data_IF_248568534013
#
_entry.id   IF_248568534013
#
_cell.length_a   1.000
_cell.length_b   1.000
_cell.length_c   1.000
_cell.angle_alpha   90.00
_cell.angle_beta   90.00
_cell.angle_gamma   90.00
#
_symmetry.space_group_name_H-M   'P 1'
#
loop_
_entity.id
_entity.type
_entity.pdbx_description
1 polymer ?
#
# COMPACT_ATOMS: atom_id res chain seq x y z
N UNK A 1 65.02 13.38 -18.65
CA UNK A 1 63.69 13.54 -19.05
C UNK A 1 63.02 12.56 -19.36
N UNK A 2 61.66 12.39 -18.96
CA UNK A 2 60.09 12.14 -19.31
C UNK A 2 60.27 10.45 -18.86
N UNK A 3 59.77 9.68 -18.17
CA UNK A 3 58.03 9.52 -17.94
C UNK A 3 57.55 8.02 -18.64
N UNK A 4 57.44 6.82 -17.78
CA UNK A 4 56.04 6.59 -17.67
C UNK A 4 55.46 6.07 -18.57
N UNK A 5 55.02 4.68 -18.69
CA UNK A 5 54.48 3.63 -17.81
C UNK A 5 54.37 2.11 -18.93
N UNK A 6 54.67 1.33 -18.66
CA UNK A 6 54.26 -0.22 -18.83
C UNK A 6 52.99 -0.58 -19.98
N UNK A 7 53.54 -1.98 -20.43
CA UNK A 7 52.22 -3.36 -20.85
C UNK A 7 52.86 -4.15 -21.18
N UNK A 8 52.22 -5.34 -20.82
CA UNK A 8 51.51 -6.31 -21.36
C UNK A 8 52.81 -7.73 -20.29
N UNK A 9 51.83 -8.45 -19.88
CA UNK A 9 52.15 -9.64 -19.14
C UNK A 9 51.52 -10.61 -20.05
N UNK A 10 51.45 -11.61 -20.89
CA UNK A 10 50.96 -12.66 -21.66
C UNK A 10 51.87 -13.87 -21.14
N UNK A 11 51.33 -15.03 -20.77
CA UNK A 11 51.47 -16.41 -20.55
C UNK A 11 53.14 -17.52 -20.55
N UNK A 12 52.49 -18.16 -20.16
CA UNK A 12 53.03 -19.13 -19.93
C UNK A 12 53.67 -20.55 -18.75
N UNK A 13 52.91 -22.03 -19.27
CA UNK A 13 53.09 -22.56 -18.60
C UNK A 13 53.29 -23.46 -16.66
N UNK A 14 52.06 -24.82 -16.61
CA UNK A 14 52.33 -25.88 -15.97
C UNK A 14 53.76 -26.11 -16.37
N UNK A 15 53.56 -27.39 -15.32
CA UNK A 15 54.72 -27.98 -15.18
C UNK A 15 54.90 -28.37 -13.95
N UNK A 16 54.60 -29.18 -12.73
CA UNK A 16 55.25 -30.67 -13.00
C UNK A 16 54.55 -32.04 -11.71
N UNK A 17 53.63 -32.34 -12.29
CA UNK A 17 53.10 -34.20 -11.56
C UNK A 17 54.06 -34.28 -10.26
N UNK A 18 53.66 -34.97 -9.37
CA UNK A 18 53.65 -36.04 -8.51
C UNK A 18 53.47 -36.56 -7.60
N UNK A 19 52.61 -38.27 -7.99
CA UNK A 19 52.92 -39.01 -6.80
C UNK A 19 52.16 -38.54 -5.63
N UNK A 20 51.10 -39.43 -4.63
CA UNK A 20 50.78 -41.06 -5.08
C UNK A 20 48.94 -41.23 -4.37
N UNK A 21 48.86 -42.44 -5.11
CA UNK A 21 47.53 -43.16 -4.88
C UNK A 21 47.06 -43.13 -2.82
N UNK A 22 46.00 -43.49 -2.68
CA UNK A 22 44.69 -43.97 -1.89
C UNK A 22 44.93 -44.16 -0.18
N UNK A 23 43.49 -43.86 -0.07
CA UNK A 23 43.54 -44.89 1.25
C UNK A 23 42.65 -43.54 2.07
N UNK A 24 41.42 -44.38 2.26
CA UNK A 24 40.30 -43.98 3.56
C UNK A 24 39.74 -42.60 3.69
N UNK A 25 38.77 -43.04 3.74
CA UNK A 25 37.46 -41.81 3.93
C UNK A 25 37.58 -42.89 5.49
N UNK A 26 36.49 -41.36 6.35
CA UNK A 26 36.30 -41.49 7.65
C UNK A 26 36.73 -39.87 8.01
N UNK A 27 35.64 -39.22 8.49
CA UNK A 27 35.60 -38.12 9.75
C UNK A 27 36.80 -36.96 9.68
N UNK A 28 36.28 -36.28 9.69
CA UNK A 28 37.03 -34.63 10.05
C UNK A 28 35.86 -33.77 10.56
N UNK A 29 36.01 -33.64 11.93
CA UNK A 29 34.60 -32.31 12.28
C UNK A 29 36.00 -31.45 12.41
N UNK A 30 35.16 -30.00 11.62
CA UNK A 30 36.11 -28.22 12.05
C UNK A 30 37.54 -28.14 11.96
N UNK A 31 37.65 -27.49 11.02
CA UNK A 31 38.82 -26.47 11.26
C UNK A 31 38.70 -24.91 10.74
N UNK A 32 38.44 -23.84 11.66
CA UNK A 32 38.39 -22.47 11.45
C UNK A 32 39.66 -22.26 9.93
N UNK A 33 38.89 -21.14 9.00
CA UNK A 33 39.55 -20.17 8.77
C UNK A 33 38.84 -18.77 9.05
N UNK A 34 39.23 -17.81 9.30
CA UNK A 34 39.21 -16.24 9.08
C UNK A 34 38.95 -16.08 7.80
N UNK A 35 38.20 -15.34 7.92
CA UNK A 35 38.27 -13.40 6.65
C UNK A 35 38.24 -13.85 5.13
N UNK A 36 37.20 -13.28 4.46
CA UNK A 36 37.00 -12.36 3.70
C UNK A 36 35.58 -11.66 3.92
N UNK A 37 35.68 -10.42 2.98
CA UNK A 37 34.59 -9.48 3.29
C UNK A 37 33.88 -9.79 1.88
N UNK A 38 33.18 -9.99 2.14
CA UNK A 38 32.77 -10.42 0.50
C UNK A 38 30.53 -10.52 0.80
N UNK A 39 29.64 -9.37 0.83
CA UNK A 39 28.31 -9.47 0.50
C UNK A 39 27.30 -9.87 1.41
N UNK A 40 26.02 -9.18 1.88
CA UNK A 40 25.53 -9.17 2.94
C UNK A 40 24.39 -10.01 2.48
N UNK A 41 24.79 -11.26 2.82
CA UNK A 41 23.63 -12.52 1.95
C UNK A 41 22.92 -12.22 3.48
N UNK A 42 21.48 -11.76 3.47
CA UNK A 42 20.41 -11.94 3.89
C UNK A 42 19.75 -13.04 4.34
N UNK A 43 19.71 -13.58 5.26
CA UNK A 43 19.27 -14.83 5.58
C UNK A 43 17.97 -14.72 6.17
N UNK A 44 16.96 -14.64 5.87
CA UNK A 44 15.61 -14.76 6.82
C UNK A 44 14.53 -15.45 6.92
N UNK A 45 14.42 -16.20 7.99
CA UNK A 45 13.86 -17.28 9.25
C UNK A 45 12.13 -17.05 8.47
N UNK A 46 11.80 -17.88 7.89
CA UNK A 46 10.44 -18.28 7.51
C UNK A 46 9.82 -19.20 8.88
N UNK A 47 9.16 -18.39 9.23
CA UNK A 47 7.66 -19.17 10.33
C UNK A 47 7.09 -20.27 9.74
N UNK A 48 6.80 -21.19 10.66
CA UNK A 48 6.42 -22.62 10.59
C UNK A 48 5.93 -23.17 9.75
N UNK A 49 5.25 -22.19 8.15
CA UNK A 49 4.65 -22.52 7.30
C UNK A 49 5.61 -22.39 5.94
N UNK A 50 6.43 -23.40 5.71
CA UNK A 50 7.48 -23.57 4.35
C UNK A 50 6.63 -23.87 3.49
N UNK A 51 6.62 -23.00 2.43
CA UNK A 51 5.49 -23.21 1.18
C UNK A 51 7.50 -23.87 0.59
N UNK A 52 7.27 -25.21 -0.32
CA UNK A 52 8.04 -25.12 -1.03
C UNK A 52 8.24 -24.39 -2.35
N UNK A 53 9.60 -23.55 -2.66
CA UNK A 53 9.42 -23.36 -3.91
C UNK A 53 9.89 -23.72 -4.76
N UNK A 54 9.34 -23.64 -6.35
CA UNK A 54 10.01 -24.20 -7.59
C UNK A 54 11.52 -23.96 -7.82
N UNK A 55 12.44 -24.35 -7.86
CA UNK A 55 13.97 -23.94 -8.01
C UNK A 55 13.75 -22.83 -9.69
N UNK A 56 14.12 -22.11 -9.73
CA UNK A 56 14.15 -21.42 -11.17
C UNK A 56 12.91 -20.36 -11.66
N UNK A 57 11.75 -20.59 -10.29
CA UNK A 57 10.54 -20.42 -10.57
C UNK A 57 10.80 -18.55 -10.06
N UNK A 58 10.37 -17.91 -10.91
CA UNK A 58 10.18 -16.28 -10.18
C UNK A 58 8.61 -15.94 -9.73
N UNK A 59 8.47 -15.31 -8.91
CA UNK A 59 7.41 -15.37 -8.14
C UNK A 59 6.74 -13.65 -7.66
N UNK A 60 6.02 -13.19 -7.99
CA UNK A 60 5.47 -11.45 -7.42
C UNK A 60 4.59 -11.80 -6.21
N UNK A 61 5.39 -10.73 -5.63
CA UNK A 61 4.06 -10.61 -4.28
C UNK A 61 2.78 -10.24 -5.21
N UNK A 62 1.77 -10.55 -4.51
CA UNK A 62 0.24 -9.81 -4.66
C UNK A 62 0.17 -8.17 -4.64
N UNK A 63 0.94 -7.94 -3.54
CA UNK A 63 0.97 -6.42 -3.12
C UNK A 63 2.10 -5.78 -3.53
N UNK A 64 3.55 -5.90 -4.00
CA UNK A 64 3.98 -5.18 -4.22
C UNK A 64 4.52 -4.93 -5.77
N UNK A 65 4.68 -4.02 -6.15
CA UNK A 65 4.61 -3.54 -8.03
C UNK A 65 5.79 -3.48 -8.22
N UNK A 66 6.79 -3.87 -7.42
CA UNK A 66 8.03 -3.74 -7.99
C UNK A 66 8.89 -5.02 -7.53
N UNK A 67 8.97 -5.70 -6.47
CA UNK A 67 9.84 -6.64 -5.95
C UNK A 67 8.89 -8.24 -6.88
N UNK A 68 10.46 -9.13 -7.48
CA UNK A 68 9.81 -10.57 -7.67
C UNK A 68 11.10 -11.15 -6.73
N UNK A 69 10.38 -12.26 -6.32
CA UNK A 69 11.80 -13.43 -5.60
C UNK A 69 11.92 -14.23 -6.34
N UNK A 70 13.13 -15.02 -6.58
CA UNK A 70 13.40 -15.88 -7.55
C UNK A 70 13.67 -16.89 -6.34
N UNK A 71 13.34 -18.26 -6.64
CA UNK A 71 13.77 -19.27 -5.85
C UNK A 71 15.23 -20.12 -6.76
N UNK A 72 15.76 -20.37 -5.39
CA UNK A 72 17.17 -20.41 -5.49
C UNK A 72 16.90 -21.99 -4.54
N UNK A 73 17.05 -23.02 -4.93
CA UNK A 73 17.75 -24.51 -4.12
C UNK A 73 16.68 -24.40 -2.99
N UNK A 74 15.35 -24.49 -3.18
CA UNK A 74 13.92 -24.52 -2.07
C UNK A 74 13.64 -22.83 -1.42
N UNK A 75 15.28 -21.93 -1.71
CA UNK A 75 15.19 -20.33 -0.94
C UNK A 75 14.24 -19.91 -1.43
N UNK A 76 13.62 -18.38 -1.14
CA UNK A 76 13.51 -17.54 -1.84
C UNK A 76 14.60 -16.12 -1.86
N UNK A 77 15.23 -15.78 -2.87
CA UNK A 77 15.87 -14.59 -2.64
C UNK A 77 15.04 -13.42 -3.62
N UNK A 78 15.32 -12.46 -2.88
CA UNK A 78 14.95 -11.02 -3.78
C UNK A 78 16.10 -11.05 -5.28
N UNK A 79 15.13 -11.12 -6.19
CA UNK A 79 15.57 -11.00 -7.74
C UNK A 79 15.86 -8.93 -7.86
N UNK A 80 15.11 -8.46 -8.27
CA UNK A 80 15.23 -7.09 -8.93
C UNK A 80 14.31 -6.70 -8.34
N UNK A 81 14.34 -4.94 -8.62
CA UNK A 81 13.61 -4.17 -8.71
C UNK A 81 13.38 -3.42 -10.16
N UNK A 82 12.84 -3.38 -10.97
CA UNK A 82 12.33 -2.74 -12.51
C UNK A 82 11.70 -2.36 -11.90
N UNK A 83 11.20 -0.79 -13.11
CA UNK A 83 10.65 -0.09 -13.05
C UNK A 83 9.27 0.41 -13.26
N UNK A 84 8.72 -0.62 -12.44
CA UNK A 84 6.87 -0.80 -12.42
C UNK A 84 6.04 -1.15 -13.80
N UNK A 85 7.01 -1.37 -14.87
CA UNK A 85 6.10 -1.80 -15.56
C UNK A 85 6.52 -3.40 -15.71
N UNK A 86 5.74 -4.12 -15.05
CA UNK A 86 5.98 -4.99 -15.10
C UNK A 86 6.64 -5.99 -16.73
N UNK A 87 7.91 -6.22 -16.89
CA UNK A 87 7.63 -7.49 -18.18
C UNK A 87 7.18 -8.49 -18.17
N UNK A 88 6.34 -8.61 -19.01
CA UNK A 88 5.33 -10.07 -19.17
C UNK A 88 6.44 -11.16 -19.27
N UNK A 89 6.54 -11.91 -18.14
CA UNK A 89 6.94 -12.84 -17.58
C UNK A 89 5.47 -13.71 -16.78
N UNK A 90 5.99 -14.86 -16.79
CA UNK A 90 4.31 -15.89 -16.52
C UNK A 90 5.32 -15.81 -14.95
N UNK A 91 4.84 -14.73 -14.00
CA UNK A 91 5.12 -15.30 -12.61
C UNK A 91 4.32 -16.16 -11.93
N UNK A 92 4.40 -16.92 -10.86
CA UNK A 92 3.52 -17.41 -9.94
C UNK A 92 3.40 -16.77 -9.28
N UNK A 93 2.08 -16.29 -8.59
CA UNK A 93 1.61 -16.17 -7.33
C UNK A 93 2.13 -16.68 -6.32
N UNK A 94 2.41 -16.22 -5.44
CA UNK A 94 2.40 -16.35 -3.37
C UNK A 94 1.13 -15.69 -2.98
N UNK A 95 0.54 -16.97 -2.55
CA UNK A 95 -0.71 -16.47 -1.40
C UNK A 95 -0.14 -15.87 -0.30
N UNK A 96 -0.44 -14.51 -0.02
CA UNK A 96 0.15 -13.49 0.81
C UNK A 96 -0.54 -14.00 2.47
N UNK A 97 -1.21 -14.80 2.71
CA UNK A 97 -1.87 -15.20 3.68
C UNK A 97 -0.70 -15.60 4.78
N UNK A 98 0.76 -15.87 4.57
CA UNK A 98 1.56 -15.54 5.08
C UNK A 98 2.27 -14.47 5.62
N UNK A 99 2.35 -13.93 7.01
CA UNK A 99 2.82 -12.81 7.93
C UNK A 99 4.55 -12.86 7.81
N UNK A 100 5.11 -12.50 6.80
CA UNK A 100 6.52 -12.25 6.47
C UNK A 100 6.37 -10.57 6.30
N UNK A 101 7.89 -9.87 6.63
CA UNK A 101 7.93 -8.65 7.10
C UNK A 101 8.30 -8.06 5.52
N UNK A 102 7.80 -7.93 4.76
CA UNK A 102 7.84 -6.95 3.36
C UNK A 102 8.11 -5.71 3.41
N UNK A 103 7.62 -5.02 4.80
CA UNK A 103 8.33 -4.01 5.20
C UNK A 103 9.27 -3.51 4.74
N UNK A 104 10.65 -4.59 5.05
CA UNK A 104 12.26 -4.32 4.58
C UNK A 104 12.72 -4.27 3.09
N UNK A 105 12.04 -5.41 2.28
CA UNK A 105 11.85 -5.50 0.88
C UNK A 105 11.26 -4.52 0.07
N UNK A 106 10.24 -3.95 0.70
CA UNK A 106 9.77 -2.75 -0.14
C UNK A 106 10.63 -1.55 0.00
N UNK A 107 11.38 -1.36 1.13
CA UNK A 107 11.66 -0.12 1.45
C UNK A 107 13.15 0.00 1.01
N UNK A 108 14.28 -1.34 0.80
CA UNK A 108 15.17 -1.58 -0.30
C UNK A 108 14.79 -1.33 -1.71
N UNK A 109 13.68 -1.97 -2.23
CA UNK A 109 13.45 -1.41 -3.30
C UNK A 109 12.89 -0.20 -3.80
N UNK A 110 12.16 0.54 -2.93
CA UNK A 110 11.62 2.06 -3.43
C UNK A 110 13.13 2.73 -3.19
N UNK A 111 13.99 2.57 -2.21
CA UNK A 111 14.97 2.90 -2.55
C UNK A 111 15.66 3.75 -3.92
N UNK A 112 15.76 2.02 -4.40
CA UNK A 112 16.56 1.85 -5.80
C UNK A 112 16.18 2.61 -7.02
N UNK A 113 14.61 2.59 -6.87
CA UNK A 113 13.47 2.88 -7.76
C UNK A 113 13.67 4.78 -8.07
N UNK A 114 14.02 4.99 -6.33
CA UNK A 114 14.56 6.68 -6.27
C UNK A 114 15.62 7.28 -7.19
N UNK A 115 16.56 6.05 -6.59
CA UNK A 115 17.76 6.49 -7.32
C UNK A 115 17.81 6.30 -9.08
N UNK A 116 17.04 5.58 -9.16
CA UNK A 116 16.42 5.23 -10.63
C UNK A 116 15.48 6.91 -11.07
N UNK A 117 15.13 7.02 -10.63
CA UNK A 117 13.64 8.47 -10.81
C UNK A 117 12.77 7.84 -11.39
N UNK A 118 12.44 6.76 -11.33
CA UNK A 118 11.25 6.10 -11.49
C UNK A 118 10.36 6.11 -10.84
N UNK A 119 10.39 6.74 -9.43
CA UNK A 119 9.74 7.08 -8.14
C UNK A 119 9.71 8.67 -7.75
N UNK A 120 9.00 9.28 -7.75
CA UNK A 120 9.05 10.43 -6.70
C UNK A 120 8.76 10.64 -5.51
N UNK A 121 9.73 11.64 -5.00
CA UNK A 121 10.10 11.81 -3.63
C UNK A 121 9.49 12.74 -2.94
N UNK A 122 9.32 13.17 -1.90
CA UNK A 122 9.27 14.58 -1.34
C UNK A 122 8.44 15.26 -2.30
N UNK A 123 7.46 15.01 -2.79
CA UNK A 123 6.31 15.59 -3.87
C UNK A 123 5.83 16.82 -2.97
N UNK A 124 6.14 17.84 -2.83
CA UNK A 124 5.98 19.01 -2.43
C UNK A 124 4.71 19.76 -3.20
N UNK A 125 3.13 19.14 -2.83
CA UNK A 125 2.47 19.96 -3.26
C UNK A 125 1.88 21.43 -2.67
N UNK A 126 0.94 21.64 -3.13
CA UNK A 126 0.37 23.06 -2.09
C UNK A 126 0.23 22.57 -1.01
N UNK A 127 0.82 22.99 0.17
CA UNK A 127 0.75 22.45 1.20
C UNK A 127 -1.28 22.09 2.40
N UNK A 128 -1.38 20.96 2.08
CA UNK A 128 -3.24 20.74 1.99
C UNK A 128 -3.08 19.90 3.45
N UNK A 129 -4.58 19.36 3.61
CA UNK A 129 -4.56 18.60 4.54
C UNK A 129 -5.45 17.46 3.42
N UNK A 130 -4.60 16.15 3.60
CA UNK A 130 -4.86 14.90 3.03
C UNK A 130 -5.74 13.70 4.05
N UNK A 131 -6.91 13.37 3.82
CA UNK A 131 -7.37 12.71 4.94
C UNK A 131 -7.81 11.22 4.02
N UNK A 132 -7.93 9.95 4.74
CA UNK A 132 -7.96 8.92 4.12
C UNK A 132 -9.46 8.02 4.85
N UNK A 133 -10.01 7.69 4.30
CA UNK A 133 -11.26 7.06 4.99
C UNK A 133 -11.37 5.63 4.07
N UNK A 134 -10.89 4.69 4.89
CA UNK A 134 -10.45 3.51 4.50
C UNK A 134 -11.59 2.22 4.45
N UNK A 135 -12.01 1.73 4.25
CA UNK A 135 -12.77 0.79 4.34
C UNK A 135 -12.16 -0.74 4.54
N UNK A 136 -11.92 -1.36 5.73
CA UNK A 136 -11.29 -2.62 5.66
C UNK A 136 -12.41 -3.84 6.42
N UNK A 137 -13.40 -3.87 5.94
CA UNK A 137 -14.81 -4.39 6.40
C UNK A 137 -14.38 -5.42 5.54
N UNK A 138 -15.19 -6.87 5.86
CA UNK A 138 -15.26 -8.32 5.49
C UNK A 138 -15.55 -9.15 3.93
N UNK A 139 -15.91 -7.88 3.66
CA UNK A 139 -16.26 -7.72 1.70
C UNK A 139 -15.49 -7.61 1.08
N UNK A 140 -14.07 -6.97 1.52
CA UNK A 140 -12.99 -6.83 1.20
C UNK A 140 -11.66 -7.86 1.64
N UNK A 141 -11.41 -8.39 0.37
CA UNK A 141 -10.66 -9.68 0.57
C UNK A 141 -9.23 -9.15 1.32
N UNK A 142 -8.22 -10.28 1.96
CA UNK A 142 -7.22 -9.24 2.89
C UNK A 142 -6.37 -9.32 1.93
N UNK A 143 -5.93 -9.90 0.60
CA UNK A 143 -5.10 -9.35 -0.49
C UNK A 143 -5.57 -7.85 -0.90
N UNK A 144 -6.85 -7.58 -1.13
CA UNK A 144 -6.86 -6.19 -1.70
C UNK A 144 -6.97 -5.20 -0.05
N UNK A 145 -7.32 -5.55 1.04
CA UNK A 145 -6.79 -4.67 1.85
C UNK A 145 -5.30 -4.17 2.16
N UNK A 146 -4.22 -5.34 2.27
CA UNK A 146 -3.05 -4.81 1.70
C UNK A 146 -2.75 -4.11 0.79
N UNK A 147 -3.06 -4.59 -0.46
CA UNK A 147 -3.23 -3.51 -1.50
C UNK A 147 -3.40 -1.79 -0.90
N UNK A 148 -4.59 -1.90 -0.64
CA UNK A 148 -5.16 -0.48 0.02
C UNK A 148 -4.14 0.06 1.11
N UNK A 149 -3.55 -0.46 2.26
CA UNK A 149 -2.43 -0.42 3.13
C UNK A 149 -1.46 0.24 2.47
N UNK A 150 -0.56 -0.76 1.59
CA UNK A 150 0.79 -0.22 1.08
C UNK A 150 0.12 0.80 0.14
N UNK A 151 -0.47 1.68 -0.66
CA UNK A 151 -1.34 2.50 -1.09
C UNK A 151 -0.85 3.66 -0.42
N UNK A 152 -1.97 3.61 0.61
CA UNK A 152 -1.91 4.87 1.36
C UNK A 152 -0.47 5.22 2.13
N UNK A 153 0.71 3.96 2.39
CA UNK A 153 1.63 4.11 2.64
C UNK A 153 2.74 4.66 1.32
N UNK A 154 2.52 4.01 0.02
CA UNK A 154 3.31 5.09 -0.76
C UNK A 154 2.70 6.53 -0.88
N UNK A 155 1.74 7.04 -0.63
CA UNK A 155 1.03 8.42 -1.33
C UNK A 155 2.19 9.28 0.09
N UNK A 156 1.62 8.52 1.74
CA UNK A 156 2.31 9.05 2.38
C UNK A 156 3.95 9.74 2.54
N UNK A 157 5.08 7.98 1.96
CA UNK A 157 6.28 8.74 1.79
C UNK A 157 6.07 9.37 0.94
N UNK A 158 5.80 9.36 -0.37
CA UNK A 158 6.33 10.45 -1.37
C UNK A 158 5.98 11.71 -1.54
N UNK A 159 5.01 12.15 -0.03
CA UNK A 159 4.29 13.66 -0.29
C UNK A 159 5.55 14.05 1.17
N UNK A 160 6.04 15.41 0.50
CA UNK A 160 6.46 16.39 1.50
C UNK A 160 5.69 16.54 2.77
N UNK A 161 5.70 16.27 3.91
CA UNK A 161 4.66 16.45 5.42
C UNK A 161 5.66 16.86 6.10
N UNK A 162 4.98 18.10 6.86
CA UNK A 162 4.93 18.67 7.88
C UNK A 162 3.72 19.58 8.05
N UNK A 163 3.92 20.92 8.80
CA UNK A 163 2.92 21.90 9.32
C UNK A 163 2.85 23.17 8.22
N UNK A 164 4.27 23.30 7.42
CA UNK A 164 3.95 23.73 6.48
C UNK A 164 3.56 23.29 5.15
N UNK A 165 3.80 21.82 5.12
CA UNK A 165 3.24 21.04 3.70
C UNK A 165 1.90 20.32 3.82
N UNK A 166 2.31 18.71 3.53
CA UNK A 166 1.25 18.55 3.81
C UNK A 166 1.29 17.71 5.34
N UNK A 167 -0.41 17.78 5.77
CA UNK A 167 -0.67 16.84 6.88
C UNK A 167 -1.89 16.26 6.75
N UNK A 168 -1.52 14.57 6.69
CA UNK A 168 -2.54 13.47 6.85
C UNK A 168 -3.01 13.66 8.02
N UNK A 169 -3.73 12.96 7.71
CA UNK A 169 -4.78 12.20 9.09
C UNK A 169 -5.76 11.09 8.01
N UNK A 170 -6.63 10.01 9.20
CA UNK A 170 -6.81 8.80 8.19
C UNK A 170 -7.39 7.62 8.91
N UNK A 171 -8.59 7.18 8.68
CA UNK A 171 -9.08 6.05 9.43
C UNK A 171 -9.23 5.03 8.70
N UNK A 172 -9.47 3.69 9.73
CA UNK A 172 -10.18 2.73 8.87
C UNK A 172 -11.56 2.23 9.30
N UNK A 173 -12.14 1.60 8.64
CA UNK A 173 -13.47 1.17 9.12
C UNK A 173 -13.90 0.09 8.64
N UNK A 174 -14.81 -0.74 9.58
CA UNK A 174 -15.91 -1.84 10.00
C UNK A 174 -16.90 -1.42 10.76
N UNK A 175 -17.38 -2.34 11.19
CA UNK A 175 -18.68 -1.28 12.40
C UNK A 175 -17.86 -0.72 12.88
N UNK A 176 -16.87 -0.17 12.95
CA UNK A 176 -16.17 0.77 13.66
C UNK A 176 -15.42 1.59 13.13
N UNK A 177 -15.10 2.73 13.71
CA UNK A 177 -14.25 3.36 13.20
C UNK A 177 -13.16 3.65 14.16
N UNK A 178 -11.85 3.21 13.15
CA UNK A 178 -10.52 3.38 13.80
C UNK A 178 -9.57 4.24 13.38
N UNK A 179 -9.45 5.46 13.95
CA UNK A 179 -8.62 6.99 13.90
C UNK A 179 -6.74 6.38 13.80
N UNK A 180 -6.22 6.21 12.98
CA UNK A 180 -4.92 5.75 12.83
C UNK A 180 -4.25 7.12 12.98
N UNK A 181 -4.43 7.96 12.72
CA UNK A 181 -3.95 9.50 12.57
C UNK A 181 -5.04 10.98 12.61
N UNK A 182 -4.56 11.72 13.41
CA UNK A 182 -4.93 12.86 12.87
C UNK A 182 -4.51 13.97 12.53
N UNK A 183 -4.44 15.10 12.35
CA UNK A 183 -3.94 16.60 11.49
C UNK A 183 -2.96 16.99 12.50
N UNK A 184 -3.31 17.01 13.99
CA UNK A 184 -2.70 17.26 14.83
C UNK A 184 -1.95 16.45 15.66
N UNK A 185 -1.72 15.50 15.05
CA UNK A 185 -1.23 14.19 15.78
C UNK A 185 0.61 14.13 16.04
N UNK A 186 1.08 14.64 14.66
CA UNK A 186 2.35 14.67 14.11
C UNK A 186 3.20 15.40 13.76
N UNK A 187 4.49 16.18 13.68
CA UNK A 187 5.11 17.19 13.22
C UNK A 187 6.33 16.70 12.47
N UNK A 188 6.16 14.96 12.63
CA UNK A 188 7.39 14.67 11.70
C UNK A 188 6.78 13.59 10.75
N UNK A 189 7.48 13.63 9.30
CA UNK A 189 6.73 12.91 8.51
C UNK A 189 7.27 11.30 8.57
N UNK A 190 8.01 10.71 9.46
CA UNK A 190 8.44 9.50 9.57
C UNK A 190 7.34 8.91 11.11
N UNK A 191 6.83 9.88 11.53
CA UNK A 191 5.67 9.70 12.69
C UNK A 191 4.82 8.88 12.26
N UNK A 192 4.33 10.29 11.30
CA UNK A 192 2.76 9.72 10.01
C UNK A 192 2.97 8.58 9.53
N UNK A 193 4.33 8.07 8.91
CA UNK A 193 4.26 7.15 8.08
C UNK A 193 4.33 5.96 9.35
N UNK A 194 4.89 5.96 10.34
CA UNK A 194 4.81 4.56 11.23
C UNK A 194 3.55 4.62 11.92
N UNK A 195 2.40 5.46 12.11
CA UNK A 195 1.15 5.63 12.52
C UNK A 195 0.19 5.02 11.09
N UNK A 196 0.20 5.51 10.19
CA UNK A 196 -0.37 4.60 9.02
C UNK A 196 0.03 3.26 8.97
N UNK A 197 1.66 2.99 9.29
CA UNK A 197 1.86 1.37 9.06
C UNK A 197 0.73 0.69 10.05
N UNK A 198 0.90 0.89 11.03
CA UNK A 198 0.26 0.01 11.99
C UNK A 198 -1.46 0.54 11.88
N UNK A 199 -2.22 0.93 10.99
CA UNK A 199 -3.14 1.22 10.66
C UNK A 199 -4.27 -0.48 10.95
N UNK A 200 -5.50 -0.43 11.77
CA UNK A 200 -5.78 -1.00 11.37
C UNK A 200 -6.57 -2.27 10.89
N UNK A 201 -6.14 -3.40 10.50
CA UNK A 201 -6.39 -4.21 9.25
C UNK A 201 -7.72 -4.93 9.29
N UNK A 202 -8.17 -5.37 10.75
CA UNK A 202 -9.07 -6.08 11.12
C UNK A 202 -10.16 -5.51 11.60
N UNK A 203 -10.85 -4.72 11.08
CA UNK A 203 -12.12 -3.79 12.27
C UNK A 203 -13.63 -4.49 12.75
N UNK A 204 -14.15 -4.48 13.26
CA UNK A 204 -15.44 -5.40 13.94
C UNK A 204 -16.15 -5.58 12.32
N UNK A 205 -16.84 -6.88 12.84
CA UNK A 205 -17.92 -7.18 10.89
C UNK A 205 -18.83 -6.08 11.13
N UNK A 206 -18.48 -5.91 9.51
CA UNK A 206 -19.78 -4.65 9.14
C UNK A 206 -19.27 -3.56 8.22
N UNK A 207 -20.19 -2.72 7.86
CA UNK A 207 -19.47 -1.47 7.00
C UNK A 207 -20.27 -0.75 7.32
N UNK A 208 -19.81 0.15 8.14
CA UNK A 208 -20.55 1.49 8.71
C UNK A 208 -20.13 3.19 8.06
N UNK A 209 -20.00 2.41 6.87
CA UNK A 209 -19.91 4.09 6.18
C UNK A 209 -20.20 5.36 6.81
N UNK A 210 -21.65 4.88 6.92
CA UNK A 210 -22.51 6.82 7.35
C UNK A 210 -21.37 7.27 8.80
N UNK A 211 -20.90 6.23 9.46
CA UNK A 211 -20.74 6.59 10.85
C UNK A 211 -18.77 7.15 10.59
N UNK A 212 -18.50 6.45 9.45
CA UNK A 212 -16.59 6.82 8.81
C UNK A 212 -17.04 8.09 8.00
N UNK A 213 -17.95 8.33 7.27
CA UNK A 213 -18.45 10.21 6.74
C UNK A 213 -18.37 11.10 7.70
N UNK A 214 -19.29 10.70 8.74
CA UNK A 214 -19.78 11.42 9.63
C UNK A 214 -17.94 11.71 10.80
N UNK A 215 -17.43 10.71 11.15
CA UNK A 215 -16.02 11.29 11.63
C UNK A 215 -15.40 11.86 11.09
N UNK A 216 -15.08 11.56 9.77
CA UNK A 216 -14.00 12.34 9.09
C UNK A 216 -14.37 14.07 9.00
N UNK A 217 -15.97 14.39 8.87
CA UNK A 217 -16.61 15.84 8.58
C UNK A 217 -16.37 16.31 10.20
N UNK A 218 -16.59 15.97 11.50
CA UNK A 218 -16.61 16.07 13.12
C UNK A 218 -15.02 16.05 13.92
N UNK A 219 -14.40 14.88 13.53
CA UNK A 219 -13.25 14.58 13.50
C UNK A 219 -12.22 15.23 13.11
N UNK A 220 -12.00 14.47 11.75
CA UNK A 220 -10.79 14.56 10.82
C UNK A 220 -10.51 16.43 10.16
N UNK A 221 -11.88 16.39 9.62
CA UNK A 221 -11.80 17.44 9.10
C UNK A 221 -12.04 18.91 9.88
N UNK A 222 -11.98 18.60 11.29
CA UNK A 222 -12.36 19.98 12.05
C UNK A 222 -11.62 20.70 12.68
N UNK A 223 -11.44 22.10 13.11
CA UNK A 223 -10.18 22.73 13.74
C UNK A 223 -9.71 22.00 14.70
N UNK A 224 -10.45 21.17 15.63
CA UNK A 224 -10.18 20.31 17.12
C UNK A 224 -8.91 19.07 15.97
N UNK A 225 -9.48 18.78 15.25
CA UNK A 225 -8.78 17.36 14.58
C UNK A 225 -7.37 18.22 13.87
N UNK A 226 -7.33 19.46 14.07
CA UNK A 226 -6.12 19.85 13.05
C UNK A 226 -5.98 20.82 11.95
N UNK A 227 -7.23 20.77 11.25
CA UNK A 227 -7.55 20.93 10.42
C UNK A 227 -7.24 22.79 10.47
N UNK A 228 -6.44 22.92 8.69
CA UNK A 228 -5.66 24.45 9.18
C UNK A 228 -6.41 25.29 8.62
N UNK A 229 -6.42 26.35 8.67
CA UNK A 229 -7.36 27.39 8.14
C UNK A 229 -6.70 28.02 6.96
N UNK A 230 -7.67 28.30 5.69
CA UNK A 230 -7.03 28.77 4.50
C UNK A 230 -6.54 27.59 3.89
N UNK A 231 -6.04 26.36 4.23
CA UNK A 231 -5.52 24.90 3.80
C UNK A 231 -6.11 24.02 3.34
N UNK A 232 -6.34 24.00 1.74
CA UNK A 232 -7.06 22.71 0.83
C UNK A 232 -7.23 21.15 1.96
N UNK A 233 -8.42 21.21 1.35
CA UNK A 233 -8.12 19.95 2.02
C UNK A 233 -8.65 18.54 0.74
N UNK A 234 -8.46 17.51 0.83
CA UNK A 234 -8.36 16.27 -0.01
C UNK A 234 -8.86 15.43 1.19
N UNK A 235 -9.84 14.50 1.16
CA UNK A 235 -10.23 13.34 1.35
C UNK A 235 -10.61 12.15 0.21
N UNK A 236 -9.58 11.27 0.47
CA UNK A 236 -9.88 9.78 -0.46
C UNK A 236 -10.76 8.89 0.67
N UNK A 237 -11.45 8.46 0.04
CA UNK A 237 -12.57 7.29 0.60
C UNK A 237 -12.19 6.30 -0.82
N UNK A 238 -12.25 5.34 0.28
CA UNK A 238 -11.23 3.81 -0.53
C UNK A 238 -12.81 2.68 0.07
N UNK A 239 -13.52 2.26 -0.44
CA UNK A 239 -14.57 1.41 -0.38
C UNK A 239 -15.30 0.17 -1.60
N UNK A 240 -15.54 -0.76 -1.32
CA UNK A 240 -15.97 -1.90 -2.15
C UNK A 240 -17.75 -1.65 -2.46
N UNK A 241 -18.06 -0.98 -1.78
CA UNK A 241 -19.44 -1.03 -1.50
C UNK A 241 -20.51 -0.48 -0.26
N UNK A 242 -21.33 -1.06 -0.43
CA UNK A 242 -23.21 -0.54 -0.14
C UNK A 242 -22.34 -1.10 1.89
N UNK A 243 -23.01 -0.04 2.77
CA UNK A 243 -23.25 0.23 4.34
C UNK A 243 -24.30 -1.25 4.63
N UNK A 244 -23.29 -1.55 5.79
CA UNK A 244 -24.13 -2.76 6.41
C UNK A 244 -23.81 -2.60 7.98
N UNK A 245 -25.11 -2.46 8.66
CA UNK A 245 -26.66 -3.02 7.51
C UNK A 245 -27.14 -2.26 6.78
N UNK A 246 -27.95 -2.48 6.07
CA UNK A 246 -28.67 -1.70 4.61
C UNK A 246 -29.53 -0.33 5.05
N UNK A 247 -30.24 -0.58 6.01
CA UNK A 247 -30.93 0.12 6.76
C UNK A 247 -30.41 1.53 7.15
N UNK A 248 -28.97 1.57 7.38
CA UNK A 248 -28.31 3.16 7.18
C UNK A 248 -27.63 3.30 5.67
N UNK A 249 -28.59 3.22 4.93
CA UNK A 249 -28.22 3.60 3.74
C UNK A 249 -28.46 5.15 3.48
N UNK A 250 -29.32 5.39 3.68
CA UNK A 250 -29.87 6.60 3.75
C UNK A 250 -28.96 8.00 4.58
N UNK A 251 -28.71 6.96 5.99
CA UNK A 251 -27.85 8.11 6.73
C UNK A 251 -26.17 7.98 5.77
N UNK A 252 -25.89 7.31 5.03
CA UNK A 252 -24.90 7.23 4.10
C UNK A 252 -24.83 8.42 3.13
N UNK A 253 -25.83 8.19 2.69
CA UNK A 253 -26.43 9.48 1.73
C UNK A 253 -26.29 10.35 2.07
N UNK A 254 -26.98 10.67 3.00
CA UNK A 254 -27.19 12.27 3.97
C UNK A 254 -25.34 12.68 4.51
N UNK A 255 -25.16 11.35 5.22
CA UNK A 255 -23.46 11.98 5.50
C UNK A 255 -22.42 12.28 4.24
N UNK A 256 -22.67 11.70 3.50
CA UNK A 256 -22.27 12.07 2.06
C UNK A 256 -22.37 13.78 1.27
N UNK A 257 -23.77 13.36 1.42
CA UNK A 257 -23.96 14.88 1.15
C UNK A 257 -23.79 16.02 1.74
N UNK A 258 -23.53 15.55 3.15
CA UNK A 258 -23.25 17.05 4.48
C UNK A 258 -21.61 17.16 3.46
N UNK A 259 -20.56 16.26 3.26
CA UNK A 259 -19.40 16.33 2.72
C UNK A 259 -19.74 17.38 1.65
N UNK A 260 -20.60 17.43 0.94
CA UNK A 260 -20.77 18.59 -0.10
C UNK A 260 -21.14 20.45 0.32
N UNK A 261 -21.47 20.30 1.57
CA UNK A 261 -22.43 21.39 2.21
C UNK A 261 -21.15 22.56 2.59
N UNK A 262 -20.31 23.44 2.25
CA UNK A 262 -19.53 24.27 3.13
C UNK A 262 -20.05 24.74 4.26
N UNK A 263 -21.43 24.99 4.60
CA UNK A 263 -21.72 25.08 5.81
C UNK A 263 -21.85 23.85 6.96
N UNK A 264 -21.71 23.00 6.93
CA UNK A 264 -21.18 21.74 7.37
C UNK A 264 -19.76 21.64 8.40
N UNK A 265 -19.37 22.98 7.74
CA UNK A 265 -17.59 23.04 7.96
C UNK A 265 -16.94 24.25 8.68
N UNK A 266 -16.14 23.88 9.45
CA UNK A 266 -16.07 25.64 9.62
C UNK A 266 -15.61 26.75 8.17
N UNK A 267 -15.97 27.87 8.46
CA UNK A 267 -16.08 28.79 7.79
C UNK A 267 -14.50 29.33 7.48
N UNK A 268 -13.65 29.06 8.13
CA UNK A 268 -12.36 29.26 8.02
C UNK A 268 -11.47 27.96 7.62
N UNK A 269 -12.02 27.02 7.36
CA UNK A 269 -11.66 25.61 6.35
C UNK A 269 -12.33 25.36 5.42
N UNK A 270 -13.37 25.55 5.24
CA UNK A 270 -14.44 25.11 3.71
C UNK A 270 -14.16 24.15 3.47
N UNK A 271 -15.36 23.36 2.53
CA UNK A 271 -15.33 21.80 2.31
C UNK A 271 -14.00 21.08 1.70
N UNK A 272 -13.90 19.84 1.66
CA UNK A 272 -12.82 19.29 1.08
C UNK A 272 -13.09 18.85 -0.41
N UNK A 273 -12.02 18.25 -0.88
CA UNK A 273 -12.47 17.51 -2.52
C UNK A 273 -12.45 16.64 -2.41
N UNK A 274 -13.55 15.25 -2.86
CA UNK A 274 -13.24 14.04 -2.44
C UNK A 274 -13.30 13.22 -3.43
N UNK A 275 -11.93 12.15 -3.45
CA UNK A 275 -12.16 11.53 -4.46
C UNK A 275 -12.31 9.76 -4.02
N UNK A 276 -13.15 8.99 -4.96
CA UNK A 276 -13.63 8.15 -4.44
C UNK A 276 -12.79 6.72 -5.40
N UNK A 277 -12.35 6.24 -4.73
CA UNK A 277 -11.35 4.97 -5.08
C UNK A 277 -12.28 3.64 -4.22
N UNK A 278 -12.93 3.26 -6.27
CA UNK A 278 -14.01 2.29 -5.49
C UNK A 278 -12.69 0.76 -5.77
N UNK A 279 -12.96 0.35 -4.40
CA UNK A 279 -12.20 -1.28 -4.39
C UNK A 279 -13.26 -2.24 -5.46
N UNK A 280 -12.18 -3.80 -5.31
CA UNK A 280 -12.91 -4.64 -5.83
C UNK A 280 -13.80 -5.03 -4.45
N UNK A 281 -15.01 -5.57 -5.52
CA UNK A 281 -15.95 -6.14 -3.92
C UNK A 281 -15.47 -8.22 -4.20
N UNK A 282 -15.76 -8.52 -3.08
CA UNK A 282 -16.14 -9.76 -3.10
C UNK A 282 -17.57 -10.07 -3.51
N UNK A 283 -18.21 -10.73 -4.81
CA UNK A 283 -19.22 -10.50 -5.10
C UNK A 283 -20.38 -11.61 -4.12
N UNK A 284 -19.45 -12.49 -3.58
CA UNK A 284 -19.94 -13.65 -2.60
C UNK A 284 -20.85 -12.64 -1.55
N UNK A 285 -20.38 -11.75 -0.77
CA UNK A 285 -21.07 -11.12 0.44
C UNK A 285 -22.20 -10.47 0.07
N UNK A 286 -22.37 -9.51 -1.21
CA UNK A 286 -23.36 -9.01 -1.43
C UNK A 286 -24.57 -9.72 -1.79
N UNK A 287 -24.63 -10.60 -1.48
CA UNK A 287 -25.85 -11.56 -2.00
C UNK A 287 -25.93 -12.48 -0.48
N UNK A 288 -25.08 -11.99 0.76
CA UNK A 288 -25.68 -12.70 1.87
C UNK A 288 -26.08 -11.72 3.26
N UNK A 289 -27.19 -12.49 4.12
CA UNK A 289 -27.52 -11.74 5.29
C UNK A 289 -26.62 -11.79 6.54
N UNK A 290 -26.64 -10.97 6.88
CA UNK A 290 -25.97 -11.27 8.91
C UNK A 290 -25.19 -12.60 9.16
N UNK A 291 -26.36 -13.85 8.77
CA UNK A 291 -25.89 -14.77 9.07
C UNK A 291 -25.03 -15.96 7.95
N UNK A 292 -24.91 -15.26 7.01
CA UNK A 292 -24.32 -15.73 5.68
C UNK A 292 -25.03 -16.36 4.68
N UNK A 293 -26.34 -16.46 4.89
CA UNK A 293 -27.31 -16.90 3.97
C UNK A 293 -27.75 -16.12 2.58
N UNK A 294 -27.73 -17.11 1.52
CA UNK A 294 -27.71 -16.26 0.35
C UNK A 294 -29.19 -15.22 0.26
N UNK A 295 -29.32 -14.27 -0.40
CA UNK A 295 -30.30 -12.91 0.01
C UNK A 295 -31.23 -13.54 -1.55
N UNK A 296 -32.14 -13.74 -1.94
CA UNK A 296 -33.32 -13.61 -3.22
C UNK A 296 -32.77 -13.11 -4.21
N UNK A 297 -32.78 -12.77 -5.08
CA UNK A 297 -32.71 -11.81 -6.62
C UNK A 297 -32.98 -10.64 -6.58
N UNK A 298 -34.80 -10.44 -6.05
CA UNK A 298 -34.99 -9.65 -6.19
C UNK A 298 -34.34 -8.63 -4.87
N UNK A 299 -33.99 -9.13 -3.84
CA UNK A 299 -33.35 -8.17 -2.67
C UNK A 299 -31.74 -7.90 -3.68
N UNK A 300 -31.14 -9.15 -3.80
CA UNK A 300 -30.07 -8.31 -4.45
C UNK A 300 -29.95 -7.39 -5.46
N UNK A 301 -30.91 -7.17 -6.60
CA UNK A 301 -31.11 -6.19 -6.81
C UNK A 301 -31.65 -5.09 -6.60
N UNK A 302 -32.19 -4.91 -6.07
CA UNK A 302 -32.34 -3.29 -4.62
C UNK A 302 -31.32 -3.32 -3.75
N UNK A 303 -30.06 -3.92 -3.51
CA UNK A 303 -28.82 -3.70 -3.22
C UNK A 303 -27.90 -3.08 -4.12
N UNK A 304 -28.06 -3.46 -5.48
CA UNK A 304 -27.29 -3.00 -6.35
C UNK A 304 -27.34 -1.71 -6.50
N UNK A 305 -28.77 -1.06 -6.67
CA UNK A 305 -29.91 -0.01 -6.73
C UNK A 305 -28.94 1.14 -5.61
N UNK A 306 -29.49 0.44 -4.63
CA UNK A 306 -28.87 0.93 -3.04
C UNK A 306 -27.53 1.64 -3.53
N UNK A 307 -26.21 0.70 -3.29
CA UNK A 307 -25.19 1.05 -3.84
C UNK A 307 -24.41 1.95 -4.70
N UNK A 308 -25.51 2.00 -5.78
CA UNK A 308 -25.20 2.94 -7.04
C UNK A 308 -25.81 4.31 -6.58
N UNK A 309 -26.65 4.15 -5.71
CA UNK A 309 -27.13 5.58 -4.87
C UNK A 309 -26.38 6.23 -3.94
N UNK A 310 -25.66 5.59 -3.01
CA UNK A 310 -24.57 5.66 -2.01
C UNK A 310 -23.17 6.06 -2.90
N UNK A 311 -22.81 5.70 -4.11
CA UNK A 311 -21.50 6.10 -4.60
C UNK A 311 -21.91 7.02 -4.92
N UNK A 312 -23.00 7.35 -5.70
CA UNK A 312 -23.50 8.79 -6.12
C UNK A 312 -23.37 9.57 -5.13
N UNK A 313 -23.96 9.34 -4.49
CA UNK A 313 -23.54 10.64 -3.40
C UNK A 313 -22.63 10.98 -2.97
N UNK A 314 -21.65 10.54 -2.99
CA UNK A 314 -20.05 10.66 -2.46
C UNK A 314 -19.52 11.81 -3.49
N UNK A 315 -19.50 12.94 -2.77
CA UNK A 315 -18.90 13.93 -3.78
C UNK A 315 -17.83 13.87 -4.54
N UNK A 316 -17.89 13.11 -5.58
CA UNK A 316 -16.50 12.56 -6.42
C UNK A 316 -16.75 13.06 -7.59
N UNK A 317 -16.02 14.03 -8.20
CA UNK A 317 -16.28 14.50 -9.87
C UNK A 317 -16.23 12.80 -10.47
N UNK A 318 -16.63 12.53 -11.49
CA UNK A 318 -16.36 11.30 -12.76
C UNK A 318 -14.91 11.29 -12.86
N UNK A 319 -14.07 12.16 -13.41
CA UNK A 319 -12.37 12.03 -13.19
C UNK A 319 -11.97 11.53 -11.88
N UNK A 320 -12.67 11.64 -10.86
CA UNK A 320 -11.64 11.41 -9.08
C UNK A 320 -12.60 10.19 -8.90
N UNK A 321 -13.00 9.22 -9.94
CA UNK A 321 -13.60 7.98 -9.14
C UNK A 321 -11.88 7.12 -9.76
N UNK A 322 -11.51 6.35 -9.23
CA UNK A 322 -10.88 5.41 -9.83
C UNK A 322 -11.49 3.94 -9.42
N UNK A 323 -11.12 3.17 -10.41
CA UNK A 323 -11.54 1.50 -10.29
C UNK A 323 -9.94 1.08 -10.66
N UNK A 324 -9.52 0.45 -9.23
CA UNK A 324 -8.05 -0.13 -10.17
C UNK A 324 -8.07 -1.59 -10.92
N UNK A 325 -7.49 -1.59 -12.03
CA UNK A 325 -7.37 -3.08 -12.11
C UNK A 325 -6.07 -3.84 -11.34
N UNK A 326 -4.94 -2.32 -11.26
CA UNK A 326 -3.97 -2.56 -10.56
C UNK A 326 -3.74 -1.43 -9.30
N UNK A 327 -2.96 -2.03 -8.24
CA UNK A 327 -2.86 -0.49 -7.25
C UNK A 327 -1.39 -0.12 -7.77
N UNK A 328 -0.74 -0.70 -8.66
CA UNK A 328 0.82 -0.31 -9.03
C UNK A 328 0.73 1.19 -10.05
N UNK A 329 -0.16 1.89 -10.60
CA UNK A 329 -0.06 3.36 -11.24
C UNK A 329 -1.03 3.94 -10.32
N UNK A 330 -1.26 3.55 -9.06
CA UNK A 330 -2.40 4.85 -8.49
C UNK A 330 -1.14 6.09 -7.80
N UNK A 331 -0.12 5.97 -7.51
CA UNK A 331 0.72 7.11 -7.42
C UNK A 331 0.82 8.05 -8.48
N UNK A 332 0.61 7.31 -9.81
CA UNK A 332 0.65 8.18 -10.91
C UNK A 332 -0.40 8.90 -11.14
N UNK A 333 -1.84 8.29 -10.56
CA UNK A 333 -3.10 8.90 -11.15
C UNK A 333 -3.09 10.09 -9.70
N UNK A 334 -2.96 10.05 -8.35
CA UNK A 334 -3.45 10.47 -7.51
C UNK A 334 -2.61 11.95 -7.41
N UNK A 335 -1.01 11.32 -7.18
CA UNK A 335 -0.41 12.68 -7.30
C UNK A 335 -0.42 13.79 -8.16
N UNK A 336 -0.83 13.77 -9.08
CA UNK A 336 -1.23 14.85 -10.24
C UNK A 336 -2.73 15.18 -10.24
N UNK A 337 -3.33 14.50 -9.49
CA UNK A 337 -4.96 15.51 -9.14
C UNK A 337 -4.95 15.90 -7.27
N UNK A 338 -3.85 15.38 -6.39
CA UNK A 338 -3.85 16.59 -5.39
C UNK A 338 -2.62 17.72 -6.08
N UNK A 339 -1.90 17.94 -7.10
CA UNK A 339 -1.66 18.95 -7.54
C UNK A 339 -2.62 20.20 -8.69
N UNK A 340 -3.40 19.10 -8.99
CA UNK A 340 -4.57 19.71 -9.82
C UNK A 340 -5.66 20.77 -8.29
N UNK A 341 -5.90 19.56 -7.29
CA UNK A 341 -6.82 20.30 -6.01
C UNK A 341 -6.05 21.60 -5.88
N UNK A 342 -4.98 21.85 -6.06
CA UNK A 342 -4.07 23.32 -5.88
C UNK A 342 -4.69 24.21 -6.11
N UNK A 343 -4.11 23.45 -7.51
CA UNK A 343 -4.90 25.08 -8.76
C UNK A 343 -6.37 24.93 -9.49
N UNK A 344 -7.01 24.27 -9.12
CA UNK A 344 -8.77 24.34 -9.71
C UNK A 344 -8.82 25.78 -8.35
N UNK A 345 -8.48 26.95 -8.65
CA UNK A 345 -8.80 28.06 -8.01
C UNK A 345 -9.06 28.92 -9.28
#
# INVERSE_FOLDING_TARGET
MRTYVASVIIVLCCVLETTTATGLGGFFAARKKAGRRGNVGVRYAMGDHQQECTPGSKYKYANSSCNYLVCKENRYELAHCEDGKGVTESFRRIDTSMRYPCSRFDVECRKTLEEKGVVETNVQVCGLDLVFIIDMSKSISDVDKMKVRSFVLQIIRSLKLGSAFTLVAGSTYGAEVHNFLKLSSYNRGTEMVRAASNMEMNPKRGTATWLALQEAREILLSIKGGRRKGKKAVVIVASDGVSHPHSMSKETIEQAELLKKPKSYDPETGAPTVFLLDLPNNKEQLGEDESGKKLPKAELDKLKELKDKEFAAIPSKPEYRYNPESFDDLEKFIIPILRKSCEDL
#
